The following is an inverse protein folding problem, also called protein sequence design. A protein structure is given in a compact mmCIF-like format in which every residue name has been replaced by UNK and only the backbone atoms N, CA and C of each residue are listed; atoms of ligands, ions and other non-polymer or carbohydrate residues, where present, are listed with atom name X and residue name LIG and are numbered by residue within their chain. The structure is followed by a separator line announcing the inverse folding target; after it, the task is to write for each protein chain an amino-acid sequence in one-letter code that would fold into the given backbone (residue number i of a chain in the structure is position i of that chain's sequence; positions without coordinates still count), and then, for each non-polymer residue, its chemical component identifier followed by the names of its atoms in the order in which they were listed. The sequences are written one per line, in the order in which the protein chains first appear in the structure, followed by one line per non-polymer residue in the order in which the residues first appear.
data_IF_688026962530
#
_entry.id   IF_688026962530
#
_cell.length_a   1.000
_cell.length_b   1.000
_cell.length_c   1.000
_cell.angle_alpha   90.00
_cell.angle_beta   90.00
_cell.angle_gamma   90.00
#
_symmetry.space_group_name_H-M   'P 1'
#
loop_
_entity.id
_entity.type
_entity.pdbx_description
1 polymer ?
#
# COMPACT_ATOMS: atom_id res chain seq x y z
N UNK A 1 -48.42 -18.49 9.53
CA UNK A 1 -46.95 -18.14 10.47
C UNK A 1 -46.20 -19.37 10.86
N UNK A 2 -45.61 -19.94 9.87
CA UNK A 2 -44.17 -20.65 10.52
C UNK A 2 -43.33 -20.87 9.12
N UNK A 3 -42.27 -20.74 9.02
CA UNK A 3 -40.89 -20.69 7.96
C UNK A 3 -40.62 -18.81 7.60
N UNK A 4 -39.83 -18.81 8.07
CA UNK A 4 -38.34 -17.92 8.32
C UNK A 4 -37.11 -18.17 9.40
N UNK A 5 -36.79 -19.01 9.53
CA UNK A 5 -35.68 -19.03 10.69
C UNK A 5 -34.36 -20.04 10.19
N UNK A 6 -34.53 -21.01 9.13
CA UNK A 6 -33.49 -21.90 8.83
C UNK A 6 -32.23 -21.43 8.28
N UNK A 7 -32.37 -20.85 7.33
CA UNK A 7 -31.54 -19.62 6.50
C UNK A 7 -30.25 -19.23 7.90
N UNK A 8 -30.42 -18.67 8.87
CA UNK A 8 -29.94 -17.96 9.53
C UNK A 8 -28.93 -18.24 10.27
N UNK A 9 -28.89 -19.55 10.82
CA UNK A 9 -28.60 -20.50 11.81
C UNK A 9 -27.39 -21.09 11.17
N UNK A 10 -27.35 -21.55 9.69
CA UNK A 10 -26.39 -22.60 9.11
C UNK A 10 -25.12 -21.62 8.50
N UNK A 11 -25.40 -20.16 8.17
CA UNK A 11 -24.70 -18.99 8.06
C UNK A 11 -23.70 -18.58 9.30
N UNK A 12 -24.19 -18.56 10.34
CA UNK A 12 -23.59 -18.53 11.71
C UNK A 12 -22.52 -19.41 12.25
N UNK A 13 -23.29 -20.71 12.24
CA UNK A 13 -22.21 -21.79 12.73
C UNK A 13 -21.09 -22.10 11.30
N UNK A 14 -20.89 -22.02 10.12
CA UNK A 14 -19.55 -21.58 9.26
C UNK A 14 -19.08 -20.39 9.45
N UNK A 15 -19.38 -19.34 9.69
CA UNK A 15 -18.45 -18.54 9.96
C UNK A 15 -17.99 -18.81 11.65
N UNK A 16 -18.48 -19.22 12.55
CA UNK A 16 -17.69 -19.47 13.89
C UNK A 16 -16.93 -20.99 13.56
N UNK A 17 -17.35 -21.66 12.32
CA UNK A 17 -15.83 -22.71 12.13
C UNK A 17 -14.69 -22.30 11.33
N UNK A 18 -14.76 -21.33 10.47
CA UNK A 18 -13.62 -20.78 9.50
C UNK A 18 -12.53 -20.03 10.52
N UNK A 19 -13.50 -19.27 11.21
CA UNK A 19 -12.45 -18.44 12.62
C UNK A 19 -11.09 -18.97 13.24
N UNK A 20 -11.88 -20.54 13.54
CA UNK A 20 -10.74 -21.21 14.49
C UNK A 20 -9.52 -22.37 13.59
N UNK A 21 -9.83 -21.75 12.38
CA UNK A 21 -9.00 -22.66 11.20
C UNK A 21 -8.19 -21.60 10.43
N UNK A 22 -7.56 -19.92 10.74
CA UNK A 22 -6.98 -19.40 10.04
C UNK A 22 -7.52 -18.85 9.00
N UNK A 23 -8.58 -18.90 9.18
CA UNK A 23 -9.73 -18.19 7.90
C UNK A 23 -10.34 -17.61 8.45
N UNK A 24 -10.02 -16.07 7.96
CA UNK A 24 -10.97 -14.77 8.28
C UNK A 24 -12.40 -14.56 8.02
N UNK A 25 -12.99 -15.31 6.58
CA UNK A 25 -13.97 -15.01 5.81
C UNK A 25 -14.03 -16.09 4.50
N UNK A 26 -15.27 -16.13 4.08
CA UNK A 26 -15.78 -16.97 3.02
C UNK A 26 -16.73 -15.92 2.38
N UNK A 27 -16.63 -16.46 0.99
CA UNK A 27 -17.70 -15.44 0.22
C UNK A 27 -18.99 -16.20 -0.04
N UNK A 28 -20.25 -16.32 0.06
CA UNK A 28 -21.42 -16.81 0.14
C UNK A 28 -21.47 -17.03 -1.96
N UNK A 29 -21.64 -18.16 -2.16
CA UNK A 29 -21.71 -18.56 -3.16
C UNK A 29 -23.29 -19.02 -4.08
N UNK A 30 -23.72 -18.57 -5.27
CA UNK A 30 -24.97 -18.99 -6.22
C UNK A 30 -24.34 -19.68 -7.20
N UNK A 31 -24.77 -20.96 -7.98
CA UNK A 31 -24.66 -22.05 -8.61
C UNK A 31 -22.89 -22.14 -9.14
N UNK A 32 -22.86 -22.32 -7.58
CA UNK A 32 -20.74 -22.34 -7.74
C UNK A 32 -20.11 -21.41 -7.65
N UNK A 33 -20.70 -20.52 -8.16
CA UNK A 33 -20.07 -19.13 -8.37
C UNK A 33 -19.75 -18.12 -7.10
N UNK A 34 -18.87 -18.27 -6.36
CA UNK A 34 -18.77 -17.49 -5.21
C UNK A 34 -18.49 -15.88 -5.27
N UNK A 35 -18.60 -14.97 -4.15
CA UNK A 35 -18.03 -13.47 -4.67
C UNK A 35 -17.53 -12.79 -3.61
N UNK A 36 -16.51 -11.56 -3.77
CA UNK A 36 -15.83 -11.57 -2.93
C UNK A 36 -15.87 -9.90 -3.43
N UNK A 37 -15.79 -8.85 -2.75
CA UNK A 37 -16.19 -7.87 -3.28
C UNK A 37 -15.08 -6.84 -2.74
N UNK A 38 -13.66 -6.41 -3.51
CA UNK A 38 -12.85 -5.98 -3.07
C UNK A 38 -12.94 -4.80 -3.29
N UNK A 39 -12.08 -3.92 -1.64
CA UNK A 39 -11.85 -2.51 -1.59
C UNK A 39 -10.59 -2.30 -1.01
N UNK A 40 -10.33 -1.05 -0.71
CA UNK A 40 -9.11 -0.73 -0.13
C UNK A 40 -8.70 0.30 0.53
N UNK A 41 -8.17 -0.06 1.94
CA UNK A 41 -8.78 0.80 3.28
C UNK A 41 -7.58 1.32 2.88
N UNK A 42 -7.56 2.73 2.58
CA UNK A 42 -6.37 3.43 2.83
C UNK A 42 -5.82 4.03 3.49
N UNK A 43 -6.31 3.86 5.01
CA UNK A 43 -6.16 4.55 6.39
C UNK A 43 -5.75 2.95 7.09
N UNK A 44 -5.04 1.76 6.83
CA UNK A 44 -4.56 0.75 7.34
C UNK A 44 -3.03 0.48 7.32
N UNK A 45 -2.34 1.74 6.81
CA UNK A 45 -0.62 1.37 6.48
C UNK A 45 -0.48 2.84 5.49
N UNK A 46 0.47 2.54 5.02
CA UNK A 46 1.41 3.84 3.93
C UNK A 46 0.75 3.19 2.48
N UNK A 47 0.11 2.28 2.49
CA UNK A 47 -0.36 2.06 1.54
C UNK A 47 -1.91 1.72 1.27
N UNK A 48 -2.47 1.34 2.45
CA UNK A 48 -3.53 0.45 3.07
C UNK A 48 -3.47 -0.73 2.55
N UNK A 49 -4.27 -1.51 2.87
CA UNK A 49 -4.32 -2.57 2.81
C UNK A 49 -6.11 -3.32 2.03
N UNK A 50 -6.10 -4.26 0.89
CA UNK A 50 -7.26 -4.94 0.54
C UNK A 50 -7.90 -5.54 1.57
N UNK A 51 -9.52 -4.86 1.56
CA UNK A 51 -10.52 -5.27 2.09
C UNK A 51 -11.57 -6.24 1.47
N UNK A 52 -12.48 -7.47 1.99
CA UNK A 52 -13.54 -7.41 1.42
C UNK A 52 -14.90 -7.34 1.99
N UNK A 53 -16.09 -7.15 1.17
CA UNK A 53 -17.16 -6.66 1.91
C UNK A 53 -17.64 -8.20 2.84
N UNK A 54 -17.26 -8.84 2.18
CA UNK A 54 -17.85 -9.97 2.64
C UNK A 54 -17.04 -10.97 4.26
N UNK A 55 -16.07 -9.76 4.16
CA UNK A 55 -15.05 -10.16 5.71
C UNK A 55 -15.47 -9.17 6.43
N UNK A 56 -16.15 -7.78 6.39
CA UNK A 56 -15.99 -6.49 7.08
C UNK A 56 -14.37 -6.05 6.92
N UNK A 57 -14.56 -5.35 7.90
CA UNK A 57 -13.26 -4.34 7.89
C UNK A 57 -12.19 -5.24 8.37
N UNK A 58 -12.01 -5.98 8.23
CA UNK A 58 -10.42 -7.34 8.29
C UNK A 58 -9.30 -6.46 7.19
N UNK A 59 -8.19 -6.30 8.01
CA UNK A 59 -7.28 -5.69 6.75
C UNK A 59 -6.38 -7.19 5.83
N UNK A 60 -6.28 -7.15 5.21
CA UNK A 60 -5.85 -8.25 4.41
C UNK A 60 -6.17 -9.57 4.60
N UNK A 61 -7.72 -9.82 4.97
CA UNK A 61 -8.04 -10.92 5.34
C UNK A 61 -7.91 -12.00 4.54
N UNK A 62 -7.32 -13.53 5.54
CA UNK A 62 -7.58 -14.54 5.16
C UNK A 62 -8.36 -15.63 4.43
N UNK A 63 -8.72 -15.40 3.10
CA UNK A 63 -9.79 -15.72 2.14
C UNK A 63 -10.62 -17.32 2.41
N UNK A 64 -10.76 -18.10 2.31
CA UNK A 64 -11.42 -19.80 2.52
C UNK A 64 -12.18 -19.64 1.15
N UNK A 65 -10.95 -20.34 -0.03
CA UNK A 65 -11.91 -20.90 -0.90
C UNK A 65 -11.74 -22.51 -1.17
N UNK A 66 -12.99 -22.94 -1.96
CA UNK A 66 -13.14 -24.42 -1.70
C UNK A 66 -12.72 -24.90 -3.36
N UNK A 67 -12.32 -25.96 -3.67
CA UNK A 67 -11.59 -26.58 -4.31
C UNK A 67 -13.06 -26.63 -5.57
N UNK A 68 -12.68 -26.47 -6.82
CA UNK A 68 -13.51 -26.77 -7.75
C UNK A 68 -14.69 -25.81 -8.21
N UNK A 69 -15.23 -24.51 -7.04
CA UNK A 69 -15.52 -23.55 -7.31
C UNK A 69 -15.02 -22.28 -7.75
N UNK A 70 -15.98 -21.42 -8.45
CA UNK A 70 -15.53 -20.66 -9.19
C UNK A 70 -15.91 -18.88 -8.22
N UNK A 71 -14.41 -18.33 -7.94
CA UNK A 71 -14.61 -17.48 -6.99
C UNK A 71 -14.41 -16.31 -8.03
N UNK A 72 -15.38 -14.86 -7.85
CA UNK A 72 -15.19 -13.60 -8.42
C UNK A 72 -14.75 -12.79 -7.71
N UNK A 73 -13.87 -11.90 -7.93
CA UNK A 73 -13.24 -10.96 -7.10
C UNK A 73 -13.67 -9.37 -7.74
N UNK A 74 -14.48 -8.89 -7.30
CA UNK A 74 -15.32 -7.51 -7.58
C UNK A 74 -14.20 -6.53 -7.67
N UNK A 75 -13.70 -5.87 -8.37
CA UNK A 75 -12.80 -4.18 -8.33
C UNK A 75 -13.83 -3.25 -8.68
N UNK A 76 -14.86 -3.32 -8.05
CA UNK A 76 -16.25 -1.94 -8.28
C UNK A 76 -15.57 -0.60 -8.01
N UNK A 77 -15.62 -0.80 -6.67
CA UNK A 77 -15.07 0.32 -5.58
C UNK A 77 -13.81 1.51 -5.68
N UNK A 78 -14.45 2.75 -6.28
CA UNK A 78 -13.60 3.87 -6.12
C UNK A 78 -12.15 3.82 -5.21
N UNK A 79 -11.69 2.83 -4.29
CA UNK A 79 -10.85 2.52 -3.54
C UNK A 79 -9.62 2.00 -4.03
N UNK A 80 -10.49 0.45 -5.20
CA UNK A 80 -9.40 -0.25 -6.14
C UNK A 80 -8.63 0.31 -7.32
N UNK A 81 -8.64 2.09 -7.11
CA UNK A 81 -8.07 2.46 -8.22
C UNK A 81 -6.49 2.66 -7.97
N UNK A 82 -5.93 2.28 -8.86
CA UNK A 82 -4.53 1.91 -8.77
C UNK A 82 -3.95 0.45 -7.97
N UNK A 83 -4.90 -0.36 -7.75
CA UNK A 83 -4.82 -1.69 -6.83
C UNK A 83 -5.26 -2.38 -7.61
N UNK A 84 -4.70 -3.27 -8.90
CA UNK A 84 -4.91 -4.27 -9.30
C UNK A 84 -4.95 -5.78 -8.79
N UNK A 85 -5.28 -6.46 -8.06
CA UNK A 85 -5.55 -7.83 -8.13
C UNK A 85 -4.65 -8.75 -8.66
N UNK A 86 -3.99 -9.31 -8.10
CA UNK A 86 -2.78 -10.27 -8.70
C UNK A 86 -3.17 -11.68 -7.85
N UNK A 87 -2.84 -13.05 -8.34
CA UNK A 87 -2.62 -13.95 -7.52
C UNK A 87 -1.67 -14.78 -8.03
N UNK A 88 -0.84 -15.76 -6.69
CA UNK A 88 0.25 -15.84 -6.92
C UNK A 88 0.53 -17.42 -5.96
N UNK A 89 1.04 -17.83 -5.93
CA UNK A 89 1.53 -19.40 -5.25
C UNK A 89 2.46 -18.81 -4.21
N UNK A 90 3.26 -17.60 -3.88
CA UNK A 90 4.05 -16.92 -2.60
C UNK A 90 3.83 -15.47 -3.00
N UNK A 91 3.72 -14.87 -1.66
CA UNK A 91 3.80 -13.47 -1.24
C UNK A 91 4.32 -12.63 -2.57
N UNK A 92 3.51 -11.65 -2.27
CA UNK A 92 3.83 -10.48 -3.22
C UNK A 92 4.34 -11.17 -4.78
N UNK A 93 4.06 -12.40 -4.99
CA UNK A 93 3.89 -12.28 -6.50
C UNK A 93 5.14 -12.28 -7.33
N UNK A 94 5.13 -11.20 -8.81
CA UNK A 94 5.70 -10.44 -9.37
C UNK A 94 7.00 -9.66 -8.48
N UNK A 95 6.33 -8.88 -7.63
CA UNK A 95 7.41 -7.88 -6.64
C UNK A 95 8.27 -8.35 -6.03
N UNK A 96 8.14 -9.73 -6.32
CA UNK A 96 9.47 -11.06 -4.92
C UNK A 96 10.18 -11.86 -5.75
N UNK A 97 9.94 -11.49 -7.33
CA UNK A 97 9.72 -12.77 -8.54
C UNK A 97 9.31 -13.91 -7.97
N UNK A 98 8.27 -13.95 -7.89
CA UNK A 98 7.82 -15.44 -7.44
C UNK A 98 7.02 -15.63 -8.92
N UNK A 99 6.74 -16.70 -8.79
CA UNK A 99 5.53 -17.53 -9.53
C UNK A 99 4.00 -16.97 -9.57
N UNK A 100 3.49 -16.41 -10.46
CA UNK A 100 2.02 -16.25 -10.52
C UNK A 100 1.12 -16.83 -10.71
N UNK A 101 0.04 -17.45 -10.67
CA UNK A 101 -1.03 -18.38 -11.44
C UNK A 101 -1.22 -18.18 -12.62
N UNK A 102 -0.75 -18.96 -13.49
CA UNK A 102 -0.70 -18.47 -15.32
C UNK A 102 -0.95 -20.29 -15.42
N UNK A 103 -1.50 -19.73 -16.76
CA UNK A 103 -1.92 -21.31 -17.74
C UNK A 103 -0.95 -22.01 -17.97
N UNK A 104 0.57 -21.72 -17.60
CA UNK A 104 1.46 -22.41 -18.08
C UNK A 104 2.43 -23.14 -16.70
N UNK A 105 2.22 -21.88 -15.72
CA UNK A 105 2.93 -22.89 -14.45
C UNK A 105 2.20 -23.48 -13.27
N UNK A 106 2.41 -25.00 -13.53
CA UNK A 106 2.44 -25.61 -12.39
C UNK A 106 2.42 -25.41 -11.32
N UNK A 107 1.08 -25.54 -10.53
CA UNK A 107 1.56 -25.66 -9.02
C UNK A 107 2.55 -26.05 -8.29
N UNK A 108 3.39 -25.84 -7.34
CA UNK A 108 4.46 -25.80 -6.34
C UNK A 108 4.26 -27.36 -5.95
N UNK A 109 5.24 -28.17 -6.40
CA UNK A 109 4.80 -29.67 -5.49
C UNK A 109 3.14 -30.48 -6.10
N UNK A 110 2.87 -30.07 -6.98
CA UNK A 110 1.47 -31.19 -7.66
C UNK A 110 2.54 -31.79 -8.54
N UNK A 111 1.56 -33.11 -8.78
CA UNK A 111 1.77 -33.64 -9.79
C UNK A 111 0.93 -33.36 -11.18
N UNK A 112 0.33 -32.48 -11.34
CA UNK A 112 -0.05 -31.97 -12.17
C UNK A 112 0.86 -31.60 -13.45
N UNK A 113 0.42 -32.07 -14.78
CA UNK A 113 1.15 -31.61 -16.29
C UNK A 113 0.29 -30.57 -16.87
N UNK A 114 -0.31 -29.90 -15.75
CA UNK A 114 -1.15 -29.03 -17.06
C UNK A 114 -0.68 -28.13 -17.82
N UNK A 115 0.62 -27.72 -17.63
CA UNK A 115 1.40 -27.18 -18.25
C UNK A 115 1.51 -27.72 -19.46
N UNK A 116 1.96 -28.83 -20.11
CA UNK A 116 1.82 -28.82 -21.41
C UNK A 116 0.86 -29.16 -22.12
N UNK A 117 -0.35 -28.35 -21.45
CA UNK A 117 -1.55 -27.91 -22.41
C UNK A 117 -1.81 -26.78 -22.13
N UNK A 118 -1.35 -25.74 -21.22
CA UNK A 118 -1.11 -24.05 -20.29
C UNK A 118 -2.83 -24.85 -20.47
N UNK A 119 -3.34 -25.58 -19.38
CA UNK A 119 -4.78 -25.84 -18.56
C UNK A 119 -4.36 -25.08 -17.06
N UNK A 120 -2.79 -25.26 -16.14
CA UNK A 120 -3.32 -24.84 -15.05
C UNK A 120 -4.41 -23.82 -14.36
N UNK A 121 -4.30 -23.42 -13.28
CA UNK A 121 -5.27 -22.84 -12.81
C UNK A 121 -4.59 -21.40 -12.97
N UNK A 122 -4.90 -20.51 -13.66
CA UNK A 122 -5.17 -18.85 -13.49
C UNK A 122 -6.19 -18.26 -13.94
N UNK A 123 -5.95 -17.04 -12.75
CA UNK A 123 -7.23 -16.07 -12.61
C UNK A 123 -7.48 -15.42 -14.27
N UNK A 124 -8.92 -15.19 -14.56
CA UNK A 124 -9.29 -14.35 -15.63
C UNK A 124 -9.59 -12.94 -15.40
N UNK A 125 -9.38 -12.19 -15.84
CA UNK A 125 -9.21 -10.60 -16.03
C UNK A 125 -10.70 -10.10 -17.09
N UNK A 126 -11.49 -9.76 -16.39
CA UNK A 126 -12.86 -8.67 -16.91
C UNK A 126 -12.68 -7.40 -16.64
N UNK A 127 -13.40 -6.98 -17.96
CA UNK A 127 -13.63 -5.19 -17.87
C UNK A 127 -15.56 -5.27 -18.35
N UNK A 128 -16.50 -4.70 -17.29
CA UNK A 128 -17.88 -4.29 -17.30
C UNK A 128 -18.41 -6.17 -18.11
N UNK A 129 -17.88 -6.94 -17.67
CA UNK A 129 -18.41 -7.78 -17.85
C UNK A 129 -18.00 -8.67 -19.41
N UNK A 130 -17.15 -8.27 -19.82
CA UNK A 130 -15.87 -8.76 -20.82
C UNK A 130 -15.08 -9.32 -20.60
N UNK A 131 -14.73 -10.72 -20.97
CA UNK A 131 -13.50 -11.24 -20.74
C UNK A 131 -11.75 -10.52 -21.31
N UNK A 132 -11.34 -10.04 -20.70
CA UNK A 132 -10.13 -9.32 -21.91
C UNK A 132 -9.11 -10.43 -22.26
N UNK A 133 -8.78 -11.92 -22.10
CA UNK A 133 -7.91 -12.95 -22.77
C UNK A 133 -8.56 -13.75 -23.44
N UNK A 134 -7.80 -14.71 -24.33
CA UNK A 134 -8.41 -15.31 -25.39
C UNK A 134 -8.34 -16.88 -24.47
N UNK A 135 -7.90 -16.90 -23.37
CA UNK A 135 -7.20 -18.49 -22.81
C UNK A 135 -8.42 -19.02 -21.97
N UNK A 136 -9.35 -20.33 -21.97
CA UNK A 136 -10.02 -20.64 -21.09
C UNK A 136 -9.38 -22.00 -20.29
N UNK A 137 -9.64 -22.20 -18.84
CA UNK A 137 -9.19 -23.40 -18.09
C UNK A 137 -10.20 -24.49 -18.42
N UNK A 138 -8.73 -25.64 -18.77
CA UNK A 138 -9.34 -26.80 -19.02
C UNK A 138 -10.13 -26.69 -20.35
N UNK A 139 -10.37 -25.89 -21.05
CA UNK A 139 -10.63 -25.86 -22.63
C UNK A 139 -9.20 -25.86 -23.82
N UNK A 140 -8.73 -27.19 -24.23
CA UNK A 140 -7.93 -27.60 -24.82
C UNK A 140 -8.13 -27.74 -26.40
N UNK A 141 -9.75 -27.46 -27.08
CA UNK A 141 -10.24 -26.98 -28.19
C UNK A 141 -10.04 -25.56 -28.99
N UNK A 142 -9.75 -24.61 -27.85
CA UNK A 142 -9.35 -23.51 -28.82
C UNK A 142 -7.47 -23.17 -28.55
N UNK A 143 -7.38 -22.63 -29.77
CA UNK A 143 -5.75 -22.49 -29.77
C UNK A 143 -5.75 -21.04 -28.86
N UNK A 144 -5.47 -20.67 -27.58
CA UNK A 144 -5.08 -19.79 -27.12
C UNK A 144 -3.53 -19.48 -26.86
N UNK A 145 -3.58 -18.25 -26.60
CA UNK A 145 -1.67 -17.72 -26.60
C UNK A 145 -1.30 -17.55 -24.93
N UNK A 146 -2.38 -18.02 -24.51
CA UNK A 146 -2.26 -18.34 -22.76
C UNK A 146 -2.59 -17.15 -22.52
N UNK A 147 -3.23 -16.02 -22.95
CA UNK A 147 -3.38 -14.79 -22.65
C UNK A 147 -4.70 -14.79 -21.78
N UNK A 148 -4.52 -14.78 -20.51
CA UNK A 148 -5.74 -14.93 -19.23
C UNK A 148 -6.15 -13.57 -19.02
N UNK A 149 -5.52 -12.60 -19.84
CA UNK A 149 -6.28 -11.25 -19.79
C UNK A 149 -5.78 -9.96 -18.81
N UNK A 150 -4.60 -10.41 -18.45
CA UNK A 150 -4.03 -9.62 -17.24
C UNK A 150 -3.09 -7.88 -17.97
N UNK A 151 -2.39 -8.17 -18.99
CA UNK A 151 -1.81 -7.32 -19.95
C UNK A 151 -2.66 -6.27 -20.49
N UNK A 152 -4.21 -6.34 -20.54
CA UNK A 152 -5.42 -5.67 -21.21
C UNK A 152 -6.08 -4.94 -19.77
N UNK A 153 -5.63 -5.73 -18.57
CA UNK A 153 -6.36 -5.29 -16.73
C UNK A 153 -5.27 -4.85 -16.42
N UNK A 154 -3.93 -4.73 -16.09
CA UNK A 154 -3.04 -3.68 -14.73
C UNK A 154 -3.05 -2.86 -15.96
N UNK A 155 -2.41 -2.48 -17.29
CA UNK A 155 -2.14 -1.17 -17.84
C UNK A 155 -3.15 -0.18 -17.72
N UNK A 156 -4.63 -0.41 -17.14
CA UNK A 156 -5.77 0.47 -17.50
C UNK A 156 -5.56 1.01 -15.70
N UNK A 157 -5.17 0.04 -14.50
CA UNK A 157 -4.92 1.01 -13.45
C UNK A 157 -4.23 2.27 -13.04
N UNK A 158 -3.73 2.05 -14.11
CA UNK A 158 -1.86 3.41 -14.50
C UNK A 158 -2.56 4.64 -15.04
N UNK A 159 -4.20 4.70 -15.58
CA UNK A 159 -4.45 5.48 -16.47
C UNK A 159 -5.23 6.00 -15.47
N UNK A 160 -5.23 8.00 -15.71
CA UNK A 160 -5.87 8.67 -15.00
C UNK A 160 -7.25 8.56 -14.47
N UNK A 161 -7.73 8.96 -13.14
CA UNK A 161 -8.84 8.66 -12.22
C UNK A 161 -10.15 8.79 -12.88
N UNK A 162 -10.26 9.43 -13.63
CA UNK A 162 -11.49 9.59 -14.50
C UNK A 162 -11.71 8.94 -15.58
N UNK A 163 -10.45 8.35 -16.47
CA UNK A 163 -10.27 7.43 -17.34
C UNK A 163 -10.74 6.14 -16.49
N UNK A 164 -10.37 5.53 -15.59
CA UNK A 164 -10.47 4.34 -14.58
C UNK A 164 -11.73 4.19 -14.46
N UNK A 165 -12.38 5.38 -13.83
CA UNK A 165 -13.53 5.18 -13.60
C UNK A 165 -14.77 5.08 -14.80
N UNK A 166 -14.33 5.21 -15.81
CA UNK A 166 -15.17 5.08 -17.58
C UNK A 166 -14.95 4.17 -17.47
N UNK A 167 -14.56 3.34 -17.05
CA UNK A 167 -14.05 1.86 -17.52
C UNK A 167 -15.28 0.85 -17.86
N UNK A 168 -15.98 1.20 -16.13
CA UNK A 168 -16.88 0.43 -15.70
C UNK A 168 -16.27 -0.33 -14.61
N UNK A 169 -17.00 -1.67 -14.14
CA UNK A 169 -16.24 -2.81 -13.29
C UNK A 169 -15.35 -3.58 -13.65
N UNK A 170 -14.24 -3.47 -12.81
CA UNK A 170 -13.18 -4.26 -13.06
C UNK A 170 -13.81 -5.84 -12.11
N UNK A 171 -12.75 -7.15 -12.88
CA UNK A 171 -13.28 -8.05 -11.99
C UNK A 171 -12.40 -9.21 -12.41
N UNK A 172 -11.90 -10.05 -11.35
CA UNK A 172 -10.96 -11.40 -12.14
C UNK A 172 -12.32 -12.66 -11.34
N UNK A 173 -11.44 -13.45 -11.92
CA UNK A 173 -12.38 -14.76 -11.97
C UNK A 173 -11.42 -15.68 -11.66
N UNK A 174 -11.10 -16.56 -10.64
CA UNK A 174 -10.30 -17.82 -10.07
C UNK A 174 -11.31 -18.94 -10.36
N UNK A 175 -10.89 -20.20 -11.17
CA UNK A 175 -11.12 -21.51 -10.31
C UNK A 175 -10.22 -21.98 -10.41
N UNK A 176 -10.09 -22.96 -8.83
CA UNK A 176 -8.84 -23.65 -8.53
C UNK A 176 -9.14 -25.01 -8.10
N UNK A 177 -8.52 -26.31 -9.15
CA UNK A 177 -8.99 -27.71 -8.91
C UNK A 177 -7.76 -28.33 -8.91
N UNK A 178 -6.81 -28.05 -8.32
CA UNK A 178 -5.59 -29.23 -7.92
C UNK A 178 -5.71 -29.77 -6.86
N UNK A 179 -5.96 -30.79 -6.54
CA UNK A 179 -5.95 -31.32 -5.27
C UNK A 179 -5.11 -31.91 -4.26
N UNK A 180 -3.83 -32.06 -5.22
CA UNK A 180 -2.58 -32.21 -4.65
C UNK A 180 -1.98 -31.12 -3.94
N UNK A 181 -2.31 -30.37 -4.27
CA UNK A 181 -1.67 -28.90 -4.17
C UNK A 181 -2.07 -29.03 -2.39
N UNK A 182 -1.33 -28.42 -1.65
CA UNK A 182 -0.72 -28.37 -0.39
C UNK A 182 -0.02 -27.56 0.22
N UNK A 183 -0.73 -26.50 -0.08
CA UNK A 183 -0.23 -25.08 0.29
C UNK A 183 -1.49 -23.80 0.23
N UNK A 184 -1.08 -22.59 0.78
CA UNK A 184 -1.82 -21.65 0.62
C UNK A 184 -1.76 -20.99 -0.51
N UNK A 185 -2.65 -20.16 -0.94
CA UNK A 185 -2.50 -19.39 -2.14
C UNK A 185 -2.45 -17.60 -1.63
N UNK A 186 -2.32 -16.72 -2.66
CA UNK A 186 -2.32 -15.28 -1.91
C UNK A 186 -2.63 -14.59 -3.25
N UNK A 187 -3.61 -13.49 -2.53
CA UNK A 187 -3.45 -12.56 -3.67
C UNK A 187 -2.85 -10.98 -2.96
N UNK A 188 -2.89 -10.22 -3.92
CA UNK A 188 -1.66 -8.66 -3.96
C UNK A 188 -1.97 -7.67 -4.78
N UNK A 189 -1.65 -6.51 -4.58
CA UNK A 189 -1.57 -5.89 -5.69
C UNK A 189 -0.49 -5.99 -6.54
N UNK A 190 -0.56 -5.89 -7.98
CA UNK A 190 0.02 -5.88 -8.47
C UNK A 190 1.14 -4.74 -9.08
N UNK A 191 0.72 -3.71 -8.44
CA UNK A 191 1.34 -2.05 -8.76
C UNK A 191 1.93 -1.91 -7.66
N UNK A 192 1.36 -2.32 -5.77
CA UNK A 192 2.12 -2.24 -4.75
C UNK A 192 2.11 -3.22 -3.80
N UNK A 193 3.87 -3.23 -4.10
CA UNK A 193 4.32 -4.34 -2.97
C UNK A 193 4.01 -4.16 -1.85
N UNK A 194 3.94 -5.41 -0.89
CA UNK A 194 3.86 -5.35 0.62
C UNK A 194 2.00 -5.34 1.08
N UNK A 195 1.44 -5.80 0.00
CA UNK A 195 -0.72 -5.79 -0.03
C UNK A 195 -0.35 -6.89 -0.11
N UNK A 196 -0.09 -8.06 0.12
CA UNK A 196 -0.90 -9.38 -0.16
C UNK A 196 -1.52 -9.85 1.21
N UNK A 197 -2.53 -10.77 0.69
CA UNK A 197 -3.49 -11.14 1.68
C UNK A 197 -3.38 -12.89 1.35
N UNK A 198 -3.50 -13.69 2.17
CA UNK A 198 -3.54 -15.94 1.89
C UNK A 198 -5.28 -16.00 1.56
N UNK A 199 -5.11 -17.05 0.77
CA UNK A 199 -6.17 -17.39 0.32
C UNK A 199 -5.64 -19.17 0.82
N UNK A 200 -6.59 -19.38 1.76
CA UNK A 200 -6.89 -21.21 2.26
C UNK A 200 -7.67 -21.57 1.51
N UNK A 201 -7.38 -22.83 0.39
CA UNK A 201 -7.78 -23.89 0.25
C UNK A 201 -8.46 -24.63 1.06
N UNK A 202 -9.79 -25.07 0.41
CA UNK A 202 -10.75 -25.76 1.51
C UNK A 202 -11.52 -27.06 0.97
N UNK A 203 -11.84 -27.74 1.32
CA UNK A 203 -12.56 -29.14 0.60
C UNK A 203 -14.23 -28.68 0.73
N UNK A 204 -14.94 -29.79 0.39
CA UNK A 204 -16.27 -29.72 0.36
C UNK A 204 -17.23 -29.68 2.07
N UNK A 205 -16.28 -29.93 2.23
CA UNK A 205 -16.47 -29.89 4.11
C UNK A 205 -16.58 -28.27 4.90
N UNK A 206 -15.67 -27.54 3.91
CA UNK A 206 -15.31 -26.15 4.41
C UNK A 206 -14.24 -26.19 5.38
N UNK A 207 -13.59 -27.10 5.35
CA UNK A 207 -12.44 -27.36 6.20
C UNK A 207 -11.36 -27.34 5.25
N UNK A 208 -10.05 -26.27 5.72
CA UNK A 208 -8.75 -25.98 5.25
C UNK A 208 -8.12 -27.48 4.95
N UNK A 209 -7.12 -27.59 3.67
CA UNK A 209 -6.45 -28.93 3.70
C UNK A 209 -5.30 -29.09 3.98
N UNK A 210 -4.91 -27.42 4.72
CA UNK A 210 -3.49 -26.90 4.74
C UNK A 210 -3.72 -26.22 6.18
N UNK A 211 -3.89 -26.80 7.46
CA UNK A 211 -4.06 -25.64 8.71
C UNK A 211 -3.21 -24.84 8.54
N UNK A 212 -1.52 -25.17 8.32
CA UNK A 212 -0.69 -24.42 8.68
C UNK A 212 -0.31 -23.61 7.74
N UNK A 213 -0.05 -21.91 8.08
CA UNK A 213 0.26 -21.01 6.93
C UNK A 213 1.50 -20.90 6.11
N UNK A 214 1.34 -21.91 4.98
CA UNK A 214 2.59 -21.96 3.79
C UNK A 214 1.95 -21.82 3.12
N UNK A 215 3.15 -21.14 1.94
CA UNK A 215 4.00 -20.36 2.59
C UNK A 215 4.09 -19.48 3.66
N UNK A 216 5.07 -19.02 4.48
CA UNK A 216 4.97 -18.14 5.24
C UNK A 216 5.01 -16.84 4.85
N UNK A 217 3.97 -15.75 5.32
CA UNK A 217 4.70 -14.14 5.10
C UNK A 217 5.91 -13.67 5.72
N UNK A 218 6.55 -13.13 4.78
CA UNK A 218 7.89 -13.19 5.42
C UNK A 218 7.65 -11.44 6.14
N UNK A 219 6.95 -10.69 6.21
CA UNK A 219 7.10 -9.68 6.49
C UNK A 219 5.41 -9.52 7.62
N UNK A 220 5.48 -8.34 8.52
CA UNK A 220 4.14 -8.21 9.29
C UNK A 220 3.42 -7.07 8.79
N UNK A 221 2.58 -7.04 8.25
CA UNK A 221 1.37 -5.98 8.43
C UNK A 221 1.71 -4.02 9.29
N UNK A 222 1.36 -3.09 8.00
CA UNK A 222 1.97 -2.29 8.71
C UNK A 222 0.72 -1.63 9.84
N UNK A 223 1.24 -1.49 11.59
CA UNK A 223 0.37 -1.30 12.26
C UNK A 223 0.39 0.29 12.18
N UNK A 224 -0.87 0.97 12.65
CA UNK A 224 -1.35 2.39 12.77
C UNK A 224 -1.51 2.62 14.14
N UNK A 225 -0.63 3.69 14.54
CA UNK A 225 -1.33 4.21 16.15
C UNK A 225 -2.29 5.00 16.15
N UNK A 226 -2.91 4.96 17.68
CA UNK A 226 -4.38 5.60 18.18
C UNK A 226 -4.41 7.21 17.42
N UNK A 227 -3.16 7.79 16.84
CA UNK A 227 -3.51 9.28 16.60
C UNK A 227 -3.25 9.00 14.98
N UNK A 228 -2.73 8.29 14.47
CA UNK A 228 -2.77 8.22 13.09
C UNK A 228 -4.06 7.30 12.55
N UNK A 229 -4.49 6.61 13.24
CA UNK A 229 -5.65 6.46 13.19
C UNK A 229 -6.68 7.51 13.05
N UNK A 230 -6.57 8.66 14.01
CA UNK A 230 -7.73 9.78 14.31
C UNK A 230 -6.99 10.45 13.24
N UNK A 231 -5.93 10.50 12.54
CA UNK A 231 -5.49 11.49 11.79
C UNK A 231 -5.86 10.93 10.23
N UNK A 232 -5.81 9.73 10.10
CA UNK A 232 -5.98 9.21 8.88
C UNK A 232 -4.39 8.59 8.02
N UNK A 233 -3.43 9.15 8.96
CA UNK A 233 -2.23 9.39 8.94
C UNK A 233 -1.45 7.92 9.09
N UNK A 234 -0.26 7.70 8.35
CA UNK A 234 0.65 6.73 8.97
C UNK A 234 2.05 6.73 9.41
N UNK A 235 2.73 6.61 10.29
CA UNK A 235 3.97 7.16 10.91
C UNK A 235 4.34 7.89 11.56
N UNK A 236 3.42 9.08 11.56
CA UNK A 236 3.26 10.26 12.13
C UNK A 236 3.03 10.86 14.02
N UNK A 237 2.54 9.88 14.56
CA UNK A 237 2.75 10.16 15.72
C UNK A 237 4.09 10.16 16.42
N UNK A 238 5.17 10.41 16.05
CA UNK A 238 6.49 10.79 16.69
C UNK A 238 6.55 12.21 16.21
N UNK A 239 6.27 12.59 15.51
CA UNK A 239 6.43 14.35 15.02
C UNK A 239 5.41 15.17 15.44
N UNK A 240 4.39 14.73 16.26
CA UNK A 240 3.40 15.39 17.34
C UNK A 240 4.05 16.79 17.59
N UNK A 241 3.91 18.01 17.69
CA UNK A 241 3.98 19.29 18.09
C UNK A 241 3.34 19.38 19.54
N UNK A 242 3.73 19.51 20.67
CA UNK A 242 4.74 20.16 21.22
C UNK A 242 5.88 18.67 21.50
N UNK A 243 4.99 17.85 21.76
CA UNK A 243 5.42 16.25 22.55
C UNK A 243 6.06 14.49 22.16
N UNK A 244 6.33 15.27 20.65
CA UNK A 244 6.44 14.40 20.12
C UNK A 244 8.12 14.17 20.04
N UNK A 245 8.54 12.77 19.60
CA UNK A 245 9.87 12.49 19.98
C UNK A 245 10.95 12.88 19.06
N UNK A 246 10.23 13.90 18.17
CA UNK A 246 11.09 14.80 16.94
C UNK A 246 11.07 16.17 17.34
N UNK A 247 9.83 16.70 17.79
CA UNK A 247 9.34 17.86 18.17
C UNK A 247 10.43 18.86 18.12
N UNK A 248 11.49 18.69 18.41
CA UNK A 248 12.53 19.19 19.36
C UNK A 248 13.49 19.61 17.70
N UNK A 249 12.99 18.79 16.56
CA UNK A 249 13.62 19.36 15.20
C UNK A 249 12.98 20.23 14.59
N UNK A 250 11.92 20.40 14.93
CA UNK A 250 11.04 21.01 14.37
C UNK A 250 10.59 22.60 14.73
N UNK A 251 9.98 23.43 13.87
CA UNK A 251 9.34 25.09 14.64
C UNK A 251 8.03 24.60 15.70
N UNK A 252 7.82 25.30 16.51
CA UNK A 252 6.65 25.11 17.75
C UNK A 252 5.06 24.85 16.84
N UNK A 253 5.26 25.38 15.76
CA UNK A 253 3.88 24.82 14.67
C UNK A 253 4.06 25.35 13.01
N UNK A 254 3.47 24.37 12.40
CA UNK A 254 3.10 24.60 10.45
C UNK A 254 1.63 25.41 10.53
N UNK A 255 1.31 25.56 11.20
CA UNK A 255 -0.33 25.68 10.77
C UNK A 255 -0.87 27.14 12.32
N UNK A 256 -1.07 27.95 11.49
CA UNK A 256 -1.04 29.66 12.14
C UNK A 256 -2.89 29.29 12.68
N UNK A 257 -3.20 29.19 14.00
CA UNK A 257 -4.64 29.66 14.04
C UNK A 257 -5.01 30.89 13.87
N UNK A 258 -6.26 31.11 13.51
CA UNK A 258 -7.14 32.08 13.06
C UNK A 258 -8.21 32.12 14.26
N UNK A 259 -8.39 34.15 14.73
CA UNK A 259 -8.81 34.23 15.73
C UNK A 259 -10.34 33.11 16.31
N UNK A 260 -10.92 32.58 15.04
CA UNK A 260 -12.16 31.89 14.72
C UNK A 260 -11.68 30.39 15.44
N UNK A 261 -10.52 30.09 14.97
CA UNK A 261 -10.29 28.54 15.56
C UNK A 261 -9.79 28.25 16.75
N UNK A 262 -9.31 29.72 17.48
CA UNK A 262 -9.52 29.58 19.00
C UNK A 262 -10.68 29.82 19.66
N UNK A 263 -11.83 30.67 19.15
CA UNK A 263 -12.74 30.45 20.03
C UNK A 263 -13.58 29.04 20.00
N UNK A 264 -13.11 28.10 18.60
CA UNK A 264 -13.99 26.88 18.71
C UNK A 264 -13.02 25.85 20.01
N UNK A 265 -12.01 26.51 20.90
CA UNK A 265 -11.60 25.62 21.59
C UNK A 265 -12.52 26.07 23.13
N UNK A 266 -13.21 27.05 23.53
CA UNK A 266 -13.71 27.89 24.73
C UNK A 266 -14.86 26.76 24.96
N UNK A 267 -15.11 25.79 24.06
CA UNK A 267 -16.59 24.87 24.42
C UNK A 267 -16.24 23.20 25.07
N UNK A 268 -14.89 22.90 25.28
CA UNK A 268 -14.13 22.07 25.94
C UNK A 268 -14.32 20.61 25.38
N UNK A 269 -15.34 20.39 23.92
CA UNK A 269 -16.09 19.14 23.74
C UNK A 269 -16.46 18.62 22.30
N UNK A 270 -15.64 19.44 21.63
CA UNK A 270 -16.07 19.19 20.13
C UNK A 270 -14.52 19.94 18.69
N UNK A 271 -13.82 19.12 18.83
CA UNK A 271 -12.59 19.69 17.81
C UNK A 271 -13.80 19.72 16.65
N UNK A 272 -13.20 21.06 16.25
CA UNK A 272 -13.58 21.34 14.53
C UNK A 272 -13.21 20.11 13.76
N UNK A 273 -13.70 19.80 12.65
CA UNK A 273 -12.63 18.97 11.83
C UNK A 273 -12.11 20.24 10.85
N UNK A 274 -11.74 21.21 11.06
CA UNK A 274 -10.55 22.81 10.97
C UNK A 274 -9.37 22.00 11.78
N UNK A 275 -10.14 22.13 13.11
CA UNK A 275 -9.02 21.99 14.33
C UNK A 275 -8.20 20.80 14.31
N UNK A 276 -9.14 19.82 13.89
CA UNK A 276 -8.52 18.17 13.87
C UNK A 276 -8.15 18.19 12.99
N UNK A 277 -8.06 18.42 11.09
CA UNK A 277 -6.95 18.46 10.22
C UNK A 277 -5.92 19.55 10.29
N UNK A 278 -5.87 20.54 11.38
CA UNK A 278 -4.62 21.53 11.66
C UNK A 278 -3.84 20.83 12.41
N UNK A 279 -4.29 19.90 13.79
CA UNK A 279 -3.20 18.74 14.48
C UNK A 279 -2.65 18.14 14.07
N UNK A 280 -3.49 17.50 12.69
CA UNK A 280 -2.80 16.31 12.02
C UNK A 280 -1.79 16.78 11.31
N UNK A 281 -1.72 18.07 10.56
CA UNK A 281 -0.94 19.16 9.67
C UNK A 281 0.54 19.47 10.24
N UNK A 282 0.38 19.50 11.68
CA UNK A 282 1.55 19.82 12.31
C UNK A 282 2.63 18.76 12.39
N UNK A 283 2.19 17.39 12.72
CA UNK A 283 2.64 16.45 12.72
C UNK A 283 3.20 16.12 11.37
N UNK A 284 2.74 16.13 9.86
CA UNK A 284 2.80 15.90 8.82
C UNK A 284 4.17 16.57 8.34
N UNK A 285 4.01 17.87 8.80
CA UNK A 285 4.73 18.77 8.03
C UNK A 285 6.29 18.90 9.10
N UNK A 286 5.88 18.39 10.21
CA UNK A 286 7.21 17.89 11.13
C UNK A 286 8.18 16.80 10.83
N UNK A 287 7.06 15.71 10.19
CA UNK A 287 7.84 14.33 10.03
C UNK A 287 8.74 15.15 8.01
N UNK A 288 7.83 15.49 7.36
CA UNK A 288 8.51 16.36 5.75
C UNK A 288 10.13 16.64 6.47
N UNK A 289 9.78 17.73 7.05
CA UNK A 289 10.93 18.74 7.90
C UNK A 289 12.34 17.78 8.28
N UNK A 290 11.77 16.54 8.75
CA UNK A 290 12.69 15.95 9.59
C UNK A 290 13.44 14.68 8.69
N UNK A 291 12.54 14.37 7.48
CA UNK A 291 12.49 13.52 6.78
C UNK A 291 13.64 14.20 5.70
N UNK A 292 13.03 15.16 5.31
CA UNK A 292 13.72 15.80 3.85
C UNK A 292 14.51 16.60 4.51
N UNK A 293 15.93 16.72 5.85
CA UNK A 293 17.03 16.99 6.57
C UNK A 293 18.21 15.76 6.33
N UNK A 294 18.55 15.82 5.17
CA UNK A 294 19.66 14.73 4.80
C UNK A 294 20.94 14.89 4.74
N UNK A 295 21.80 14.00 4.63
CA UNK A 295 23.24 14.18 4.44
C UNK A 295 23.22 14.05 2.89
N UNK A 296 24.19 14.48 2.63
CA UNK A 296 24.65 14.54 0.58
C UNK A 296 25.37 12.82 0.54
N UNK A 297 24.46 11.95 -0.09
CA UNK A 297 25.07 10.75 -0.99
C UNK A 297 25.79 11.12 -2.81
N UNK A 298 24.71 10.80 -3.12
CA UNK A 298 24.85 11.44 -4.50
C UNK A 298 23.64 12.80 -5.11
N UNK A 299 23.84 12.96 -6.18
CA UNK A 299 22.65 13.58 -6.88
C UNK A 299 21.43 13.01 -6.88
N UNK A 300 21.60 12.07 -6.99
CA UNK A 300 19.96 10.84 -7.64
C UNK A 300 19.82 10.22 -6.37
N UNK A 301 20.70 9.56 -5.19
CA UNK A 301 20.30 9.46 -3.51
C UNK A 301 19.57 10.52 -3.12
N UNK A 302 20.45 12.08 -3.02
CA UNK A 302 20.23 12.94 -2.35
C UNK A 302 18.49 13.35 -2.85
N UNK A 303 18.16 13.68 -4.25
CA UNK A 303 16.98 13.73 -4.51
C UNK A 303 16.05 13.30 -3.84
N UNK A 304 16.31 11.68 -4.25
CA UNK A 304 15.22 10.68 -3.43
C UNK A 304 14.85 10.83 -1.89
N UNK A 305 16.12 11.02 -1.03
CA UNK A 305 16.28 10.69 0.34
C UNK A 305 15.26 11.98 0.55
N UNK A 306 15.07 13.15 -0.34
CA UNK A 306 14.48 14.21 0.50
C UNK A 306 12.81 13.87 -0.37
N UNK A 307 13.12 13.34 -1.90
CA UNK A 307 11.34 13.40 -2.53
C UNK A 307 11.06 12.19 -1.49
N UNK A 308 11.21 11.20 -1.12
CA UNK A 308 10.30 10.05 -0.06
C UNK A 308 9.74 10.77 1.01
N UNK A 309 10.27 11.34 2.00
CA UNK A 309 9.77 12.07 2.74
C UNK A 309 8.73 13.12 2.56
N UNK A 310 8.67 13.45 1.31
CA UNK A 310 7.92 14.84 0.41
C UNK A 310 6.63 13.98 0.13
N UNK A 311 6.77 12.99 -0.48
CA UNK A 311 6.03 12.07 -0.60
C UNK A 311 4.54 11.49 0.04
N UNK A 312 5.85 11.30 1.37
CA UNK A 312 4.98 10.40 2.22
C UNK A 312 3.50 11.62 2.68
N UNK A 313 4.45 12.99 3.18
CA UNK A 313 3.73 14.17 3.59
C UNK A 313 2.47 14.77 2.98
N UNK A 314 2.50 14.32 1.49
CA UNK A 314 1.66 14.68 0.22
C UNK A 314 0.28 13.51 0.56
N UNK A 315 0.99 12.68 0.56
CA UNK A 315 0.14 11.28 0.74
C UNK A 315 -0.83 10.79 2.32
N UNK A 316 -0.25 10.98 3.51
CA UNK A 316 -0.61 11.61 4.37
C UNK A 316 -1.95 13.21 4.60
N UNK A 317 -1.19 14.28 4.07
CA UNK A 317 -2.11 15.35 3.95
C UNK A 317 -3.38 14.85 2.87
N UNK A 318 -3.52 14.09 1.90
CA UNK A 318 -4.19 13.19 1.12
C UNK A 318 -5.45 12.79 1.91
N UNK A 319 -4.82 11.76 2.91
CA UNK A 319 -5.50 10.55 3.18
C UNK A 319 -6.30 12.08 4.94
N UNK A 320 -5.60 12.01 5.58
CA UNK A 320 -6.12 13.09 6.63
C UNK A 320 -7.15 14.20 6.15
N UNK A 321 -7.25 14.83 5.07
CA UNK A 321 -8.01 15.11 4.36
C UNK A 321 -9.55 14.85 3.97
N UNK A 322 -9.26 13.29 3.41
CA UNK A 322 -10.45 12.82 3.41
C UNK A 322 -11.04 11.80 4.79
N UNK A 323 -10.10 11.83 5.40
CA UNK A 323 -10.62 11.38 6.82
C UNK A 323 -11.64 11.53 7.90
N UNK A 324 -11.13 13.06 7.56
CA UNK A 324 -10.98 14.21 9.37
C UNK A 324 -12.21 14.81 8.61
N UNK A 325 -13.43 14.66 7.59
CA UNK A 325 -14.71 15.08 7.19
C UNK A 325 -14.69 16.47 6.87
N UNK A 326 -13.64 17.22 6.19
CA UNK A 326 -13.52 18.36 6.04
C UNK A 326 -13.69 18.82 4.47
N UNK A 327 -13.76 18.24 3.27
CA UNK A 327 -14.21 17.78 2.58
C UNK A 327 -16.32 17.65 2.89
N UNK A 328 -17.20 17.69 1.60
CA UNK A 328 -18.34 17.51 1.52
C UNK A 328 -18.50 15.84 0.89
N UNK A 329 -19.45 15.26 0.96
CA UNK A 329 -19.87 14.01 0.26
C UNK A 329 -19.61 13.81 -1.23
N UNK A 330 -18.64 13.38 -1.54
CA UNK A 330 -18.75 13.51 -3.41
C UNK A 330 -19.72 11.90 -3.77
N UNK A 331 -20.39 12.82 -4.51
CA UNK A 331 -21.68 11.00 -5.27
C UNK A 331 -21.02 10.29 -6.33
N UNK A 332 -20.32 11.39 -7.25
CA UNK A 332 -19.86 10.90 -8.07
C UNK A 332 -18.34 11.75 -8.56
N UNK A 333 -17.28 10.67 -8.43
CA UNK A 333 -15.82 11.65 -9.17
C UNK A 333 -15.91 12.10 -10.09
N UNK A 334 -16.95 11.87 -11.16
CA UNK A 334 -17.14 12.36 -12.45
C UNK A 334 -17.62 14.13 -12.42
N UNK A 335 -17.84 14.12 -11.48
CA UNK A 335 -18.50 15.41 -11.50
C UNK A 335 -17.13 16.78 -11.64
N UNK A 336 -16.98 17.23 -12.95
CA UNK A 336 -15.91 18.42 -12.42
C UNK A 336 -16.53 19.36 -12.02
N UNK A 337 -17.30 20.04 -11.69
CA UNK A 337 -18.49 21.27 -11.33
C UNK A 337 -18.33 21.14 -9.70
N UNK A 338 -18.46 20.01 -9.10
CA UNK A 338 -18.51 20.17 -7.70
C UNK A 338 -16.89 20.11 -6.67
N UNK A 339 -16.79 21.09 -6.22
CA UNK A 339 -14.90 21.19 -5.89
C UNK A 339 -14.82 20.06 -4.69
N UNK A 340 -15.85 19.50 -4.23
CA UNK A 340 -15.88 18.35 -3.23
C UNK A 340 -14.99 17.33 -3.95
N UNK A 341 -15.96 17.37 -5.26
CA UNK A 341 -15.33 15.99 -5.81
C UNK A 341 -14.41 16.07 -6.99
N UNK A 342 -13.92 16.99 -7.21
CA UNK A 342 -12.81 17.58 -7.69
C UNK A 342 -11.28 17.49 -6.93
N UNK A 343 -11.80 17.66 -5.43
CA UNK A 343 -10.79 17.20 -4.27
C UNK A 343 -10.62 16.48 -3.77
N UNK A 344 -11.39 14.95 -3.98
CA UNK A 344 -11.76 13.83 -3.54
C UNK A 344 -10.99 13.23 -5.04
N UNK A 345 -11.52 13.49 -6.39
CA UNK A 345 -10.95 12.66 -7.10
C UNK A 345 -9.59 12.89 -6.79
N UNK A 346 -8.61 14.36 -6.77
CA UNK A 346 -7.05 14.31 -6.25
C UNK A 346 -6.41 14.06 -5.29
N UNK A 347 -7.78 13.81 -4.43
CA UNK A 347 -6.46 12.80 -2.96
C UNK A 347 -6.40 11.33 -3.57
N UNK A 348 -7.62 10.56 -4.44
CA UNK A 348 -7.03 9.80 -4.83
C UNK A 348 -5.95 9.36 -5.60
N UNK A 349 -5.92 10.22 -6.58
CA UNK A 349 -4.28 10.80 -7.47
C UNK A 349 -3.64 10.98 -6.72
N UNK A 350 -3.37 11.80 -5.42
CA UNK A 350 -2.03 12.06 -4.87
C UNK A 350 -1.39 10.78 -4.59
N UNK A 351 -2.42 10.26 -3.33
CA UNK A 351 -2.35 8.92 -1.97
C UNK A 351 -1.59 7.67 -3.31
N UNK A 352 -2.38 7.13 -4.38
CA UNK A 352 -2.07 6.25 -5.48
C UNK A 352 -0.56 6.36 -5.97
N UNK A 353 -0.71 7.65 -6.90
CA UNK A 353 0.52 7.81 -7.13
C UNK A 353 1.72 8.32 -6.76
N UNK A 354 1.91 8.68 -5.83
CA UNK A 354 2.94 8.97 -5.08
C UNK A 354 3.15 8.03 -4.15
N UNK A 355 2.17 6.86 -3.49
CA UNK A 355 3.00 5.62 -3.17
C UNK A 355 3.75 4.93 -4.30
N UNK A 356 2.87 5.06 -5.39
CA UNK A 356 3.86 3.90 -6.36
C UNK A 356 5.16 4.62 -7.05
N UNK A 357 5.44 6.11 -6.83
CA UNK A 357 6.34 6.85 -7.02
C UNK A 357 7.21 6.32 -5.50
N UNK A 358 7.28 6.65 -4.48
CA UNK A 358 8.00 5.93 -3.10
C UNK A 358 8.46 4.48 -3.35
N UNK A 359 7.52 3.40 -4.10
CA UNK A 359 8.17 2.18 -3.96
C UNK A 359 9.20 2.51 -5.34
N UNK A 360 8.76 2.67 -6.49
CA UNK A 360 9.92 2.59 -7.11
C UNK A 360 10.97 3.79 -6.68
N UNK A 361 11.24 4.81 -6.15
CA UNK A 361 12.52 5.57 -5.65
C UNK A 361 12.73 4.52 -4.61
N UNK A 362 12.67 3.96 -3.90
CA UNK A 362 13.05 2.65 -2.68
C UNK A 362 14.06 1.96 -3.63
N UNK A 363 13.27 1.55 -5.00
CA UNK A 363 13.90 0.50 -5.98
C UNK A 363 15.28 1.36 -6.38
N UNK A 364 15.05 2.47 -6.78
CA UNK A 364 16.43 2.86 -7.18
C UNK A 364 17.27 2.90 -6.21
N UNK A 365 17.39 3.46 -4.97
CA UNK A 365 18.11 3.39 -4.05
C UNK A 365 18.73 1.58 -3.79
N UNK A 366 18.06 0.84 -4.27
CA UNK A 366 18.99 -0.23 -4.04
C UNK A 366 19.36 -0.75 -5.16
N UNK A 367 19.04 -0.54 -6.57
CA UNK A 367 19.70 -0.55 -7.86
C UNK A 367 20.77 -0.03 -7.65
N UNK A 368 20.95 1.41 -7.02
CA UNK A 368 21.96 2.43 -6.86
C UNK A 368 22.91 1.81 -6.18
N UNK A 369 22.67 1.19 -5.15
CA UNK A 369 23.46 0.53 -4.35
C UNK A 369 23.45 2.15 -2.98
N UNK A 370 22.62 2.95 -2.84
CA UNK A 370 22.74 4.09 -1.96
C UNK A 370 22.09 3.63 -0.77
N UNK A 371 22.45 4.24 -0.01
CA UNK A 371 21.66 3.89 1.93
C UNK A 371 19.81 4.34 1.34
N UNK A 372 19.27 3.41 2.27
CA UNK A 372 17.92 3.31 2.19
C UNK A 372 17.27 5.06 3.02
N UNK A 373 17.97 5.49 4.16
CA UNK A 373 18.16 6.71 4.72
C UNK A 373 19.60 7.16 4.80
N UNK A 374 19.36 8.97 4.98
CA UNK A 374 20.51 9.62 4.94
C UNK A 374 20.26 10.86 6.06
N UNK A 375 19.58 10.63 6.80
CA UNK A 375 19.00 11.65 7.98
C UNK A 375 20.37 11.80 8.54
N UNK A 376 19.86 13.68 8.74
CA UNK A 376 20.71 14.51 9.75
C UNK A 376 20.15 15.30 10.46
N UNK A 377 20.22 15.23 11.86
CA UNK A 377 19.51 15.66 12.98
C UNK A 377 20.08 16.94 13.49
N UNK A 378 19.34 17.89 13.31
CA UNK A 378 19.04 19.19 13.50
C UNK A 378 18.25 19.38 14.53
N UNK A 379 18.88 20.05 15.25
CA UNK A 379 17.64 21.04 16.16
C UNK A 379 17.08 22.50 15.70
N UNK A 380 16.16 22.79 15.79
CA UNK A 380 15.28 23.57 15.61
C UNK A 380 15.58 24.65 16.73
N UNK A 381 16.17 25.59 16.30
CA UNK A 381 17.17 26.72 16.98
C UNK A 381 16.10 27.62 18.12
N UNK A 382 15.61 27.55 19.19
CA UNK A 382 15.43 28.64 19.51
C UNK A 382 16.56 29.96 20.09
N UNK A 383 17.31 30.27 19.13
CA UNK A 383 18.18 31.47 19.67
C UNK A 383 17.63 32.04 20.64
N UNK A 384 17.78 31.70 21.96
CA UNK A 384 17.73 33.08 22.94
C UNK A 384 19.04 34.08 22.68
N UNK A 385 18.20 35.38 22.17
CA UNK A 385 18.65 36.60 22.65
C UNK A 385 19.87 37.02 23.16
N UNK A 386 21.01 36.46 22.55
CA UNK A 386 22.44 37.41 23.44
C UNK A 386 22.52 38.88 22.10
N UNK A 387 21.68 39.84 23.64
CA UNK A 387 21.78 41.09 23.03
C UNK A 387 23.07 41.58 23.24
N UNK A 388 23.52 41.62 21.69
CA UNK A 388 25.33 42.35 21.78
C UNK A 388 25.10 43.52 22.12
N UNK A 389 25.01 44.34 23.36
CA UNK A 389 25.28 45.88 23.45
C UNK A 389 26.44 46.05 23.04
N UNK A 390 26.50 46.71 22.13
CA UNK A 390 27.72 47.41 21.28
C UNK A 390 29.09 47.87 21.97
N UNK A 391 30.61 48.36 21.50
CA UNK A 391 30.83 49.46 21.55
C UNK A 391 31.88 49.04 20.12
N UNK A 392 31.94 50.82 19.48
CA UNK A 392 32.73 50.89 18.21
C UNK A 392 33.97 50.53 18.57
N UNK A 393 34.47 50.80 17.33
CA UNK A 393 35.92 51.12 16.34
C UNK A 393 37.26 50.08 16.91
N UNK A 394 38.05 49.88 16.24
CA UNK A 394 39.20 50.40 15.56
C UNK A 394 39.94 48.89 14.46
N UNK A 395 40.35 49.73 13.96
CA UNK A 395 41.39 49.62 12.71
C UNK A 395 42.72 48.53 12.85
N UNK A 396 42.70 47.70 12.17
CA UNK A 396 44.68 47.47 12.01
C UNK A 396 44.81 45.69 11.83
N UNK A 397 45.16 45.11 10.64
CA UNK A 397 46.52 44.97 10.28
C UNK A 397 47.30 43.85 10.48
N UNK A 398 47.77 43.12 9.72
CA UNK A 398 48.89 42.28 9.75
C UNK A 398 48.94 40.78 10.10
N UNK A 399 49.05 39.75 9.22
CA UNK A 399 49.77 38.93 8.77
C UNK A 399 50.29 37.45 10.31
N UNK A 400 50.19 36.62 9.28
CA UNK A 400 50.84 35.49 9.34
C UNK A 400 51.09 34.58 10.56
N UNK A 401 50.67 33.36 10.67
CA UNK A 401 52.12 32.02 10.61
C UNK A 401 51.65 31.16 10.45
N UNK A 402 51.70 29.55 10.18
CA UNK A 402 51.68 28.62 9.81
C UNK A 402 51.78 27.80 11.26
N UNK A 403 50.97 26.37 11.49
CA UNK A 403 51.27 25.66 12.21
C UNK A 403 50.68 24.59 11.98
N UNK A 404 51.35 23.25 10.97
CA UNK A 404 51.15 22.07 10.35
C UNK A 404 51.09 21.60 11.98
N UNK A 405 49.99 20.42 12.19
CA UNK A 405 50.22 19.65 13.06
C UNK A 405 49.52 17.87 12.63
N UNK A 406 50.58 16.78 12.49
CA UNK A 406 49.76 15.87 11.96
C UNK A 406 49.69 14.57 12.92
N UNK A 407 48.66 13.57 12.87
CA UNK A 407 48.69 12.81 13.00
C UNK A 407 47.45 12.02 12.26
N UNK A 408 47.88 10.93 11.39
CA UNK A 408 47.68 9.27 11.81
C UNK A 408 46.39 8.76 12.30
N UNK A 409 45.91 8.02 11.62
CA UNK A 409 45.79 6.97 11.03
C UNK A 409 44.86 6.22 11.70
N UNK A 410 43.82 5.22 10.76
CA UNK A 410 42.58 4.30 11.59
C UNK A 410 42.20 3.35 10.44
N UNK A 411 42.66 2.99 9.40
CA UNK A 411 42.41 1.94 8.91
C UNK A 411 41.49 0.36 9.66
N UNK A 412 39.88 0.50 9.27
CA UNK A 412 39.36 -0.92 9.34
C UNK A 412 39.16 -1.41 7.93
N UNK A 413 39.61 -2.31 7.35
CA UNK A 413 39.22 -3.01 6.19
C UNK A 413 38.47 -4.02 6.52
N UNK A 414 37.39 -4.58 6.49
CA UNK A 414 36.79 -5.98 6.08
C UNK A 414 35.78 -5.76 5.38
N UNK A 415 34.96 -6.17 4.11
CA UNK A 415 35.66 -7.45 2.82
C UNK A 415 34.57 -7.66 2.07
N UNK A 416 35.14 -7.86 1.03
CA UNK A 416 34.39 -7.95 -0.56
C UNK A 416 34.23 -8.98 -0.63
N UNK A 417 32.95 -9.39 -1.03
CA UNK A 417 32.26 -10.58 -1.30
C UNK A 417 31.62 -10.13 -3.00
N UNK A 418 31.96 -10.63 -4.08
CA UNK A 418 31.25 -10.54 -5.11
C UNK A 418 30.43 -11.08 -5.54
N UNK A 419 29.28 -10.69 -5.66
CA UNK A 419 28.50 -11.04 -5.90
C UNK A 419 27.60 -10.45 -7.75
N UNK A 420 27.79 -11.22 -9.02
CA UNK A 420 27.34 -10.53 -10.26
C UNK A 420 26.07 -10.91 -10.32
N UNK A 421 24.81 -9.86 -10.10
CA UNK A 421 23.82 -10.21 -11.05
C UNK A 421 23.61 -9.57 -12.14
N UNK A 422 23.06 -10.58 -13.03
CA UNK A 422 23.10 -9.82 -14.09
C UNK A 422 21.55 -9.08 -14.68
N UNK A 423 21.51 -7.77 -14.98
CA UNK A 423 19.87 -7.04 -15.48
C UNK A 423 19.74 -7.46 -16.73
N UNK A 424 18.42 -8.31 -16.74
CA UNK A 424 17.45 -8.31 -18.16
C UNK A 424 16.63 -7.78 -17.51
N UNK A 425 16.61 -6.47 -18.33
CA UNK A 425 15.35 -5.41 -18.04
C UNK A 425 15.29 -4.74 -19.40
N UNK A 426 14.89 -5.16 -20.44
CA UNK A 426 14.22 -4.99 -21.60
C UNK A 426 13.38 -5.79 -22.13
N UNK A 427 12.51 -5.44 -22.42
CA UNK A 427 11.77 -4.69 -23.58
C UNK A 427 10.13 -4.46 -23.09
N UNK A 428 9.79 -3.89 -23.10
CA UNK A 428 7.94 -3.60 -23.02
C UNK A 428 7.98 -1.62 -22.90
N UNK A 429 7.74 -1.87 -24.57
CA UNK A 429 7.43 0.05 -25.54
C UNK A 429 6.76 -0.33 -27.11
N UNK A 430 6.08 -1.39 -27.35
CA UNK A 430 5.68 -1.05 -28.25
C UNK A 430 4.08 -1.60 -28.22
#
# INVERSE_FOLDING_TARGET
MKFVFSSFLVLLAALQSATAQGIDCVATCVDDVCTFTAKVNLYAGELGYFTFEECGGIRSPTLGIELGKTYRFVQADRTNYYHPLGFAYFPDGAHADKDELEPSIVPPGSSSTCNTTETCPAPKYFQDGVYLGDWMHQDTSIDSTGDFGLDHYEPKFFHPLGDWLGYGAFEVQLTFDVDDFAQDLFYFCHIHEFMTGRIKLMNEAGEPLVAENIPALEYTYDEVDAFDETCGTFNTSSYRLPDGEFAGQCPERFVCETAESRFLQSDGNTSSPLQAFSTCLDAMNCAMMVGMTTHATSPIGLFIHQMIPHHQNAVNMAKALLKTGGMGACEDLTNEEDPNCIMEYMMYEIINNQNHQIQTMRAVLETLQEPAYADCVVTAGHDHDEEVTGSDDALANETSTNGEGTGSSGAWTLGHSLFTVLVAALWILA
#
